data_IF_087526593972
#
_entry.id   IF_087526593972
#
_cell.length_a   1.000
_cell.length_b   1.000
_cell.length_c   1.000
_cell.angle_alpha   90.00
_cell.angle_beta   90.00
_cell.angle_gamma   90.00
#
_symmetry.space_group_name_H-M   'P 1'
#
loop_
_entity.id
_entity.type
_entity.pdbx_description
1 polymer ?
#
# COMPACT_ATOMS: atom_id res chain seq x y z
N UNK A 1 -73.19 10.09 23.21
CA UNK A 1 -74.75 9.34 23.18
C UNK A 1 -74.87 8.31 22.49
N UNK A 2 -74.76 6.75 23.41
CA UNK A 2 -75.54 5.79 22.80
C UNK A 2 -75.02 5.01 21.62
N UNK A 3 -74.08 3.83 21.34
CA UNK A 3 -74.11 2.32 21.75
C UNK A 3 -74.86 1.42 20.56
N UNK A 4 -74.21 0.51 20.00
CA UNK A 4 -73.68 -0.82 20.79
C UNK A 4 -73.04 -1.46 20.23
N UNK A 5 -71.49 -2.29 20.35
CA UNK A 5 -71.75 -3.71 21.17
C UNK A 5 -72.08 -5.03 20.02
N UNK A 6 -70.88 -5.56 19.66
CA UNK A 6 -71.19 -7.35 20.02
C UNK A 6 -69.15 -7.56 19.90
N UNK A 7 -68.96 -7.79 21.00
CA UNK A 7 -68.59 -9.03 21.85
C UNK A 7 -67.96 -9.92 20.86
N UNK A 8 -66.86 -10.52 20.56
CA UNK A 8 -66.04 -11.46 21.57
C UNK A 8 -66.33 -13.09 20.79
N UNK A 9 -65.72 -14.24 20.89
CA UNK A 9 -64.68 -14.71 21.37
C UNK A 9 -63.77 -15.44 20.70
N UNK A 10 -62.25 -16.17 20.93
CA UNK A 10 -61.84 -17.16 21.61
C UNK A 10 -61.52 -18.16 20.27
N UNK A 11 -60.12 -17.98 20.20
CA UNK A 11 -59.16 -19.77 20.06
C UNK A 11 -58.79 -20.07 18.94
N UNK A 12 -57.55 -20.27 19.33
CA UNK A 12 -57.14 -22.03 18.48
C UNK A 12 -55.68 -21.66 18.17
N UNK A 13 -54.01 -21.51 18.81
CA UNK A 13 -53.12 -21.94 18.18
C UNK A 13 -53.28 -23.54 17.98
N UNK A 14 -52.80 -23.97 16.73
CA UNK A 14 -51.46 -24.87 17.02
C UNK A 14 -50.74 -25.20 15.87
N UNK A 15 -49.29 -25.53 15.91
CA UNK A 15 -48.36 -26.65 16.99
C UNK A 15 -47.03 -25.55 16.77
N UNK A 16 -45.65 -25.94 17.41
CA UNK A 16 -44.70 -25.87 16.95
C UNK A 16 -44.44 -27.28 16.41
N UNK A 17 -43.70 -27.50 15.62
CA UNK A 17 -42.57 -28.48 14.79
C UNK A 17 -41.52 -28.60 14.95
N UNK A 18 -41.04 -29.12 16.29
CA UNK A 18 -39.95 -29.72 15.88
C UNK A 18 -38.32 -29.45 15.89
N UNK A 19 -37.52 -29.01 16.92
CA UNK A 19 -35.74 -29.50 16.69
C UNK A 19 -35.44 -30.82 15.67
N UNK A 20 -34.62 -30.78 14.62
CA UNK A 20 -34.21 -31.76 14.23
C UNK A 20 -32.64 -31.45 14.17
N UNK A 21 -31.84 -32.19 15.14
CA UNK A 21 -30.58 -32.03 15.60
C UNK A 21 -30.04 -33.09 15.05
N UNK A 22 -28.83 -32.54 13.53
CA UNK A 22 -28.27 -33.17 12.99
C UNK A 22 -26.67 -33.21 13.63
N UNK A 23 -26.43 -33.81 14.32
CA UNK A 23 -24.64 -34.17 14.35
C UNK A 23 -24.02 -35.44 13.56
N UNK A 24 -23.13 -34.67 12.56
CA UNK A 24 -22.43 -35.07 11.73
C UNK A 24 -20.60 -34.64 11.99
N UNK A 25 -20.02 -34.73 12.81
CA UNK A 25 -18.56 -35.89 13.17
C UNK A 25 -17.52 -34.57 12.58
N UNK A 26 -16.75 -33.97 12.65
CA UNK A 26 -15.76 -33.22 12.45
C UNK A 26 -14.85 -33.89 12.02
N UNK A 27 -13.84 -32.91 11.09
CA UNK A 27 -12.28 -33.38 10.44
C UNK A 27 -12.02 -32.11 10.77
N UNK A 28 -12.08 -30.98 11.89
CA UNK A 28 -10.93 -29.68 11.81
C UNK A 28 -9.96 -30.15 12.14
N UNK A 29 -8.90 -30.11 10.97
CA UNK A 29 -7.11 -30.21 11.78
C UNK A 29 -7.04 -29.04 12.41
N UNK A 30 -7.24 -28.50 13.37
CA UNK A 30 -6.65 -27.25 13.98
C UNK A 30 -4.97 -27.84 14.06
N UNK A 31 -4.44 -26.90 13.97
CA UNK A 31 -2.85 -26.46 13.97
C UNK A 31 -2.45 -25.87 15.58
N UNK A 32 -2.68 -26.48 16.61
CA UNK A 32 -2.54 -25.61 17.54
C UNK A 32 -0.69 -25.68 17.80
N UNK A 33 -0.29 -24.10 17.90
CA UNK A 33 1.10 -23.89 17.72
C UNK A 33 0.46 -23.63 19.49
N UNK A 34 1.12 -24.16 20.29
CA UNK A 34 1.75 -24.11 21.66
C UNK A 34 1.99 -23.15 22.00
N UNK A 35 1.51 -21.86 22.65
CA UNK A 35 2.45 -21.10 23.37
C UNK A 35 2.61 -21.42 25.04
N UNK A 36 3.53 -21.97 25.31
CA UNK A 36 4.19 -22.07 27.06
C UNK A 36 4.01 -20.79 27.44
N UNK A 37 3.24 -20.42 28.62
CA UNK A 37 3.89 -19.36 29.81
C UNK A 37 4.73 -19.60 30.74
N UNK A 38 5.82 -18.67 30.62
CA UNK A 38 6.58 -18.89 31.56
C UNK A 38 6.14 -17.96 32.55
N UNK A 39 6.76 -18.59 33.52
CA UNK A 39 6.05 -18.13 35.34
C UNK A 39 7.17 -17.71 35.70
N UNK A 40 7.14 -16.59 36.40
CA UNK A 40 7.90 -15.84 36.73
C UNK A 40 7.75 -14.23 38.07
N UNK A 41 7.56 -15.34 39.20
CA UNK A 41 6.89 -14.62 40.43
C UNK A 41 7.81 -13.08 40.37
N UNK A 42 7.26 -12.12 40.95
CA UNK A 42 7.54 -10.95 42.11
C UNK A 42 8.44 -11.16 42.68
N UNK A 43 8.78 -10.47 43.89
CA UNK A 43 8.66 -9.99 44.76
C UNK A 43 8.78 -7.84 44.61
N UNK A 44 7.71 -7.57 45.62
CA UNK A 44 7.76 -6.08 46.10
C UNK A 44 9.14 -5.59 47.01
N UNK A 45 9.32 -4.23 47.16
CA UNK A 45 9.60 -3.49 48.55
C UNK A 45 10.89 -2.50 48.30
N UNK A 46 10.46 -1.17 48.49
CA UNK A 46 11.19 0.05 49.02
C UNK A 46 11.97 0.90 48.41
N UNK A 47 11.60 2.17 48.41
CA UNK A 47 11.78 3.14 48.08
C UNK A 47 13.42 3.74 48.67
N UNK A 48 13.33 5.30 48.70
CA UNK A 48 14.75 5.86 47.73
C UNK A 48 15.25 6.83 48.72
N UNK A 49 16.64 6.92 47.27
CA UNK A 49 17.86 7.41 48.43
C UNK A 49 19.05 8.04 46.96
N UNK A 50 19.85 8.95 46.85
CA UNK A 50 20.14 9.66 45.69
C UNK A 50 21.84 9.37 45.85
N UNK A 51 22.22 9.84 45.09
CA UNK A 51 23.65 10.51 44.37
C UNK A 51 24.66 10.00 43.74
N UNK A 52 25.19 10.17 42.75
CA UNK A 52 26.53 10.46 42.13
C UNK A 52 27.79 9.18 41.97
N UNK A 53 28.25 9.65 41.04
CA UNK A 53 29.72 9.31 40.66
C UNK A 53 30.05 8.05 40.36
N UNK A 54 31.20 8.09 39.15
CA UNK A 54 32.55 7.93 39.14
C UNK A 54 32.49 5.90 38.46
N UNK A 55 33.28 5.94 37.22
CA UNK A 55 33.41 4.61 36.61
C UNK A 55 34.85 3.38 37.19
N UNK A 56 34.84 2.53 36.61
CA UNK A 56 36.90 2.26 36.66
C UNK A 56 36.54 1.13 35.31
N UNK A 57 37.69 0.68 35.07
CA UNK A 57 37.89 -0.37 34.39
C UNK A 57 38.73 -1.46 34.79
N UNK A 58 38.28 -2.56 34.53
CA UNK A 58 39.13 -3.64 34.03
C UNK A 58 38.29 -5.15 33.69
N UNK A 59 39.11 -5.89 32.82
CA UNK A 59 40.36 -6.04 33.00
C UNK A 59 40.22 -7.87 32.93
N UNK A 60 40.32 -8.04 31.95
CA UNK A 60 40.05 -9.56 31.81
C UNK A 60 40.78 -10.49 30.24
N UNK A 61 42.15 -11.11 30.35
CA UNK A 61 42.43 -11.68 29.61
C UNK A 61 41.87 -12.99 28.89
N UNK A 62 42.61 -12.66 27.73
CA UNK A 62 43.24 -13.73 26.33
C UNK A 62 42.41 -15.15 26.70
N UNK A 63 42.16 -15.62 25.61
CA UNK A 63 42.59 -16.74 24.87
C UNK A 63 42.97 -17.06 23.21
N UNK A 64 44.41 -17.13 22.12
CA UNK A 64 44.06 -17.42 21.05
C UNK A 64 43.61 -18.64 20.71
N UNK A 65 42.92 -18.47 19.31
CA UNK A 65 42.92 -19.20 18.27
C UNK A 65 43.18 -19.06 16.58
N UNK A 66 44.12 -19.00 16.12
CA UNK A 66 44.76 -19.25 15.29
C UNK A 66 44.22 -18.83 13.57
N UNK A 67 44.13 -18.40 12.89
CA UNK A 67 44.16 -18.41 11.50
C UNK A 67 44.92 -19.88 11.12
N UNK A 68 44.86 -20.16 9.17
CA UNK A 68 45.34 -19.01 8.15
C UNK A 68 44.73 -18.56 6.78
N UNK A 69 44.26 -17.38 6.52
CA UNK A 69 44.26 -17.23 4.97
C UNK A 69 45.28 -17.31 4.66
N UNK A 70 45.62 -18.21 3.45
CA UNK A 70 46.24 -18.45 2.12
C UNK A 70 46.29 -16.99 1.11
N UNK A 71 47.49 -16.79 1.15
CA UNK A 71 47.47 -15.37 0.12
C UNK A 71 48.20 -15.79 -1.29
N UNK A 72 47.86 -14.23 -2.38
CA UNK A 72 48.63 -13.97 -3.25
C UNK A 72 48.55 -12.79 -4.15
N UNK A 73 48.68 -12.11 -3.70
CA UNK A 73 48.58 -10.38 -4.07
C UNK A 73 49.89 -10.13 -5.30
N UNK A 74 50.53 -10.40 -6.33
CA UNK A 74 51.10 -10.37 -7.38
C UNK A 74 51.39 -8.90 -7.33
N UNK A 75 52.06 -7.51 -6.71
CA UNK A 75 52.75 -6.40 -7.28
C UNK A 75 53.73 -6.43 -7.96
N UNK A 76 54.00 -6.35 -9.70
CA UNK A 76 55.43 -6.01 -9.35
C UNK A 76 55.56 -4.55 -9.96
N UNK A 77 57.08 -4.65 -9.74
CA UNK A 77 57.64 -3.36 -8.99
C UNK A 77 57.99 -2.42 -10.44
N UNK A 78 58.44 -1.01 -10.71
CA UNK A 78 58.78 -0.04 -11.02
C UNK A 78 60.01 -0.31 -11.23
N UNK A 79 60.88 0.45 -12.39
CA UNK A 79 62.64 0.54 -12.05
C UNK A 79 62.59 1.99 -12.94
N UNK A 80 63.35 3.22 -13.10
CA UNK A 80 64.30 3.74 -13.62
C UNK A 80 63.28 5.07 -14.14
N UNK A 81 64.13 6.11 -13.26
CA UNK A 81 65.04 6.62 -13.65
C UNK A 81 65.47 7.70 -14.63
N UNK A 82 66.07 8.98 -14.06
CA UNK A 82 66.46 9.85 -14.82
C UNK A 82 66.04 11.61 -14.19
N UNK A 83 67.11 12.37 -13.42
CA UNK A 83 67.23 12.92 -13.15
C UNK A 83 67.86 13.87 -13.44
N UNK A 84 67.98 15.45 -14.43
CA UNK A 84 68.11 16.23 -15.28
C UNK A 84 68.28 17.90 -14.33
N UNK A 85 68.70 18.24 -13.95
CA UNK A 85 68.19 19.76 -13.89
C UNK A 85 69.22 20.50 -14.16
N UNK A 86 69.31 21.86 -14.55
CA UNK A 86 68.50 22.77 -15.16
C UNK A 86 69.51 24.18 -16.61
N UNK A 87 68.09 24.17 -17.65
CA UNK A 87 69.03 24.99 -18.38
C UNK A 87 67.92 26.91 -18.48
N UNK A 88 68.68 27.66 -17.95
CA UNK A 88 68.20 29.15 -17.79
C UNK A 88 67.99 29.76 -19.24
N UNK A 89 67.14 30.30 -19.67
CA UNK A 89 66.86 30.45 -21.15
C UNK A 89 65.60 32.35 -20.15
N UNK A 90 66.47 33.28 -20.50
CA UNK A 90 65.61 34.53 -19.93
C UNK A 90 64.43 34.67 -20.92
N UNK A 91 63.83 35.06 -20.17
CA UNK A 91 62.52 35.88 -20.53
C UNK A 91 62.68 36.98 -21.20
N UNK A 92 62.52 37.71 -22.56
CA UNK A 92 61.61 38.93 -22.85
C UNK A 92 60.82 39.49 -21.94
N UNK A 93 61.23 41.23 -21.67
CA UNK A 93 59.83 41.76 -21.03
C UNK A 93 59.10 42.57 -22.79
N UNK A 94 57.37 42.15 -22.57
CA UNK A 94 55.92 42.59 -23.24
C UNK A 94 55.55 43.05 -22.68
N UNK A 95 54.27 43.68 -23.11
CA UNK A 95 53.77 45.39 -22.96
C UNK A 95 52.52 44.76 -21.79
N UNK A 96 52.46 45.81 -21.65
CA UNK A 96 50.90 46.17 -20.58
C UNK A 96 49.86 45.27 -21.01
N UNK A 97 49.11 45.18 -20.02
CA UNK A 97 48.08 44.81 -20.17
C UNK A 97 46.69 45.86 -19.84
N UNK A 98 45.95 45.52 -21.16
CA UNK A 98 44.87 46.44 -21.02
C UNK A 98 43.58 46.16 -19.42
N UNK A 99 43.43 47.16 -18.84
CA UNK A 99 42.61 46.95 -17.65
C UNK A 99 40.80 46.69 -18.26
N UNK A 100 40.55 45.39 -18.12
CA UNK A 100 38.71 44.79 -18.41
C UNK A 100 38.42 45.31 -17.13
N UNK A 101 36.97 45.85 -17.65
CA UNK A 101 35.93 45.83 -17.25
C UNK A 101 35.68 45.53 -16.21
N UNK A 102 35.29 45.79 -14.69
CA UNK A 102 33.72 44.68 -14.15
C UNK A 102 32.75 45.33 -14.66
N UNK A 103 32.34 44.09 -15.18
CA UNK A 103 31.02 43.78 -15.84
C UNK A 103 30.57 43.11 -15.16
N UNK A 104 29.22 43.11 -14.26
CA UNK A 104 28.03 42.43 -13.54
C UNK A 104 27.65 40.94 -14.21
N UNK A 105 28.58 39.99 -13.05
CA UNK A 105 27.99 38.55 -13.32
C UNK A 105 27.01 38.89 -12.70
N UNK A 106 24.93 38.75 -12.98
CA UNK A 106 24.22 38.25 -12.73
C UNK A 106 24.48 36.94 -11.82
N UNK A 107 25.18 36.96 -10.50
CA UNK A 107 24.81 35.88 -9.21
C UNK A 107 22.87 36.25 -8.70
N UNK A 108 22.48 35.28 -9.89
CA UNK A 108 21.27 34.61 -9.52
C UNK A 108 20.91 33.12 -10.12
N UNK A 109 21.68 32.03 -9.49
CA UNK A 109 21.40 30.58 -10.10
C UNK A 109 20.22 30.51 -9.31
N UNK A 110 18.76 30.43 -9.53
CA UNK A 110 17.74 30.12 -8.36
C UNK A 110 17.89 28.49 -9.27
N UNK A 111 18.46 27.56 -8.11
CA UNK A 111 17.81 26.52 -8.03
C UNK A 111 16.57 26.45 -8.42
N UNK A 112 15.53 26.35 -9.57
CA UNK A 112 14.59 25.92 -9.40
C UNK A 112 14.75 24.46 -9.37
N UNK A 113 14.74 23.73 -8.50
CA UNK A 113 14.04 22.16 -8.76
C UNK A 113 12.75 22.01 -9.10
N UNK A 114 12.90 21.84 -10.15
CA UNK A 114 11.81 21.16 -11.41
C UNK A 114 10.97 20.12 -10.34
N UNK A 115 10.16 20.48 -9.54
CA UNK A 115 9.40 19.51 -9.24
C UNK A 115 9.61 17.90 -9.82
N UNK A 116 9.90 17.17 -9.28
CA UNK A 116 10.46 15.64 -9.99
C UNK A 116 8.62 15.42 -9.94
N UNK A 117 8.49 15.62 -10.96
CA UNK A 117 6.65 14.35 -11.34
C UNK A 117 7.21 12.53 -10.50
N UNK A 118 6.23 12.41 -9.41
CA UNK A 118 6.16 11.45 -9.04
C UNK A 118 5.51 10.71 -9.40
N UNK A 119 4.74 9.45 -9.96
CA UNK A 119 3.96 8.16 -10.22
C UNK A 119 3.92 7.33 -9.18
N UNK A 120 2.38 7.51 -8.40
CA UNK A 120 2.38 6.11 -7.57
C UNK A 120 1.17 5.60 -8.32
N UNK A 121 1.13 4.21 -8.05
CA UNK A 121 -0.09 3.41 -8.07
C UNK A 121 -0.83 2.99 -6.96
N UNK A 122 -1.19 3.59 -6.00
CA UNK A 122 -2.07 3.49 -4.74
C UNK A 122 -3.42 2.06 -4.63
N UNK A 123 -3.21 1.34 -5.20
CA UNK A 123 -3.98 0.35 -5.31
C UNK A 123 -3.81 -0.99 -6.43
N UNK A 124 -3.01 -2.02 -5.04
CA UNK A 124 -2.47 -3.10 -5.96
C UNK A 124 -2.55 -4.53 -5.26
N UNK A 125 -3.11 -5.23 -5.77
CA UNK A 125 -3.22 -6.96 -4.99
C UNK A 125 -1.61 -7.92 -5.20
N UNK A 126 -1.52 -8.64 -4.13
CA UNK A 126 -0.15 -9.29 -4.22
C UNK A 126 -0.97 -10.68 -4.33
N UNK A 127 -0.07 -11.97 -4.30
CA UNK A 127 -0.64 -13.26 -3.92
C UNK A 127 -0.95 -13.21 -2.67
N UNK A 128 -0.67 -12.40 -1.95
CA UNK A 128 -1.02 -12.77 -0.29
C UNK A 128 -2.50 -12.59 -0.29
N UNK A 129 -3.35 -12.03 -0.97
CA UNK A 129 -4.64 -11.72 -1.00
C UNK A 129 -5.29 -13.63 -1.68
N UNK A 130 -6.52 -13.46 -1.69
CA UNK A 130 -6.91 -14.50 -2.28
C UNK A 130 -7.68 -14.28 -3.81
N UNK A 131 -7.38 -13.26 -4.29
CA UNK A 131 -7.54 -13.04 -5.78
C UNK A 131 -6.52 -12.44 -6.64
N UNK A 132 -5.26 -11.83 -5.96
CA UNK A 132 -3.66 -11.24 -6.19
C UNK A 132 -3.48 -12.59 -7.00
N UNK A 133 -2.33 -12.19 -8.10
CA UNK A 133 -1.47 -13.72 -8.95
C UNK A 133 -0.41 -13.20 -8.92
N UNK A 134 0.53 -12.16 -8.63
CA UNK A 134 1.96 -12.00 -8.15
C UNK A 134 2.45 -11.59 -7.09
N UNK A 135 3.66 -12.38 -7.01
CA UNK A 135 4.66 -11.64 -5.94
C UNK A 135 4.70 -10.19 -5.40
N UNK A 136 5.17 -9.94 -4.25
CA UNK A 136 5.56 -8.63 -4.01
C UNK A 136 6.71 -8.33 -4.91
N UNK A 137 7.72 -9.02 -5.14
CA UNK A 137 9.11 -8.96 -6.22
C UNK A 137 8.46 -9.01 -7.86
N UNK A 138 7.56 -9.39 -8.30
CA UNK A 138 6.84 -9.07 -9.47
C UNK A 138 6.14 -7.59 -9.59
N UNK A 139 5.65 -7.47 -8.67
CA UNK A 139 4.94 -5.98 -8.14
C UNK A 139 6.08 -4.60 -8.19
N UNK A 140 6.98 -5.27 -7.87
CA UNK A 140 8.20 -4.26 -7.54
C UNK A 140 8.95 -4.25 -9.12
N UNK A 141 9.23 -4.82 -9.74
CA UNK A 141 10.35 -5.08 -10.94
C UNK A 141 9.19 -4.56 -12.26
N UNK A 142 8.03 -4.76 -12.07
CA UNK A 142 7.16 -4.27 -13.02
C UNK A 142 6.88 -2.70 -12.71
N UNK A 143 7.08 -2.26 -11.28
CA UNK A 143 7.10 -0.84 -11.27
C UNK A 143 7.53 -0.10 -11.64
N UNK A 144 9.10 -0.72 -11.30
CA UNK A 144 10.21 -0.37 -12.11
C UNK A 144 10.43 0.25 -13.49
N UNK A 145 9.92 -1.19 -14.12
CA UNK A 145 10.00 -1.04 -15.88
C UNK A 145 9.27 -0.18 -16.18
N UNK A 146 7.96 0.26 -15.44
CA UNK A 146 6.68 1.61 -15.98
C UNK A 146 6.87 2.25 -14.95
N UNK A 147 8.29 3.07 -14.70
CA UNK A 147 8.83 3.87 -14.37
C UNK A 147 7.96 4.78 -13.07
N UNK A 148 7.36 3.77 -12.44
CA UNK A 148 6.71 4.29 -10.75
C UNK A 148 7.54 4.66 -10.12
N UNK A 149 7.49 5.59 -9.43
CA UNK A 149 7.93 6.13 -8.26
C UNK A 149 7.37 5.48 -6.50
N UNK A 150 6.51 4.50 -6.72
CA UNK A 150 5.54 4.52 -5.20
C UNK A 150 4.56 3.07 -5.76
N UNK A 151 4.39 2.36 -5.32
CA UNK A 151 3.50 1.48 -4.84
C UNK A 151 2.75 1.18 -3.70
N UNK A 152 1.22 0.80 -3.79
CA UNK A 152 0.54 0.40 -2.48
C UNK A 152 0.62 -0.66 -2.57
N UNK A 153 1.06 -1.66 -1.72
CA UNK A 153 0.25 -3.35 -1.74
C UNK A 153 -0.66 -3.37 -0.59
N UNK A 154 -2.03 -3.27 -1.51
CA UNK A 154 -3.25 -3.21 -0.44
C UNK A 154 -4.29 -4.46 -0.66
N UNK A 155 -3.57 -5.56 -0.39
CA UNK A 155 -4.50 -6.31 -0.20
C UNK A 155 -5.73 -6.36 0.65
N UNK A 156 -6.63 -7.69 0.30
CA UNK A 156 -7.86 -7.88 1.19
C UNK A 156 -7.93 -8.22 2.07
N UNK A 157 -8.09 -7.59 3.16
CA UNK A 157 -8.72 -7.51 4.78
C UNK A 157 -7.10 -8.16 5.21
N UNK A 158 -6.02 -8.07 4.57
CA UNK A 158 -4.37 -8.57 5.36
C UNK A 158 -3.68 -7.33 4.89
N UNK A 159 -2.59 -6.52 5.61
CA UNK A 159 -1.63 -5.71 6.07
C UNK A 159 -0.52 -6.59 5.30
N UNK A 160 -0.32 -6.64 4.04
CA UNK A 160 0.88 -7.42 3.25
C UNK A 160 2.51 -6.72 3.91
N UNK A 161 3.15 -7.69 4.65
CA UNK A 161 4.67 -7.11 4.59
C UNK A 161 5.43 -6.58 3.54
N UNK A 162 6.05 -5.60 3.46
CA UNK A 162 6.96 -5.52 2.73
C UNK A 162 8.16 -5.33 2.49
N UNK A 163 9.40 -5.75 2.11
CA UNK A 163 10.64 -5.46 1.87
C UNK A 163 11.37 -4.34 1.70
N UNK A 164 12.47 -4.01 2.25
CA UNK A 164 13.43 -2.60 2.02
C UNK A 164 13.27 -2.72 0.54
N UNK A 165 12.96 -1.35 0.12
CA UNK A 165 13.67 -1.02 -1.14
C UNK A 165 14.01 0.53 -1.85
N UNK A 166 15.01 0.82 -2.11
CA UNK A 166 15.96 1.90 -2.09
C UNK A 166 15.57 2.89 -3.51
N UNK A 167 14.31 2.45 -4.44
CA UNK A 167 14.20 2.64 -5.78
C UNK A 167 13.11 2.67 -6.11
N UNK A 168 12.21 2.60 -4.84
CA UNK A 168 10.67 2.30 -5.08
C UNK A 168 10.64 2.23 -4.16
N UNK A 169 9.28 3.56 -3.89
CA UNK A 169 8.90 3.47 -2.29
C UNK A 169 7.57 2.19 -2.58
N UNK A 170 7.97 1.66 -1.64
CA UNK A 170 6.42 0.52 -0.97
C UNK A 170 5.69 0.96 -0.13
N UNK A 171 4.79 1.59 -0.32
CA UNK A 171 3.93 2.11 0.82
C UNK A 171 2.73 1.13 1.44
N UNK A 172 2.79 0.92 3.01
CA UNK A 172 2.14 0.04 3.65
C UNK A 172 0.47 -0.02 3.33
N UNK A 173 -0.06 -0.86 2.60
CA UNK A 173 -1.71 -0.38 2.97
C UNK A 173 -2.94 -1.39 3.44
N UNK A 174 -3.78 -1.50 2.75
CA UNK A 174 -5.11 -2.79 2.87
C UNK A 174 -6.46 -2.31 2.20
N UNK A 175 -6.77 -2.99 1.81
CA UNK A 175 -8.16 -2.62 0.85
C UNK A 175 -9.43 -3.70 1.97
N UNK A 176 -9.68 -2.92 2.72
CA UNK A 176 -10.68 -3.59 3.70
C UNK A 176 -12.19 -3.75 2.85
N UNK A 177 -12.45 -4.84 3.41
CA UNK A 177 -13.61 -5.34 2.35
C UNK A 177 -14.59 -5.37 3.98
N UNK A 178 -15.91 -3.83 3.68
CA UNK A 178 -16.48 -3.76 4.77
C UNK A 178 -18.37 -3.74 4.14
N UNK A 179 -18.95 -3.56 5.18
CA UNK A 179 -20.25 -4.16 4.99
C UNK A 179 -20.86 -3.03 3.72
N UNK A 180 -20.40 -2.02 3.47
CA UNK A 180 -21.03 -1.37 2.14
C UNK A 180 -20.09 -0.88 0.78
N UNK A 181 -18.85 -2.16 1.33
CA UNK A 181 -17.97 -1.64 -0.02
C UNK A 181 -16.88 -1.85 0.56
N UNK A 182 -15.56 -0.88 -0.29
CA UNK A 182 -14.07 -1.16 0.20
C UNK A 182 -14.03 -0.08 0.24
N UNK A 183 -12.81 -0.52 1.31
CA UNK A 183 -12.11 1.15 2.00
C UNK A 183 -10.84 0.67 2.12
N UNK A 184 -9.77 1.69 1.23
CA UNK A 184 -8.08 1.94 0.99
C UNK A 184 -7.72 2.42 2.61
N UNK A 185 -6.81 1.83 3.00
CA UNK A 185 -5.99 2.51 3.98
C UNK A 185 -4.65 2.34 3.28
N UNK A 186 -4.40 3.91 3.04
CA UNK A 186 -3.24 4.21 3.01
C UNK A 186 -1.96 4.55 4.07
N UNK A 187 -0.80 4.29 3.66
CA UNK A 187 0.56 4.99 4.39
C UNK A 187 0.29 4.29 5.66
N UNK A 188 -0.58 3.28 6.26
CA UNK A 188 -0.17 2.66 7.59
C UNK A 188 1.04 3.14 8.07
N UNK A 189 1.01 3.38 9.15
CA UNK A 189 2.16 3.26 10.31
C UNK A 189 2.37 2.16 11.21
N UNK A 190 1.75 1.06 11.13
CA UNK A 190 0.90 0.09 12.12
C UNK A 190 -0.07 -0.84 11.33
N UNK A 191 -0.08 -2.47 11.26
CA UNK A 191 -0.58 -2.98 10.63
C UNK A 191 -2.12 -2.68 11.82
N UNK A 192 -3.47 -2.97 10.72
CA UNK A 192 -5.13 -3.23 11.20
C UNK A 192 -4.75 -4.54 12.00
N UNK A 193 -5.79 -4.55 13.06
CA UNK A 193 -6.00 -5.62 13.79
C UNK A 193 -7.39 -6.00 13.57
N UNK A 194 -7.43 -7.08 12.14
CA UNK A 194 -8.66 -7.77 11.69
C UNK A 194 -9.31 -8.67 12.68
N UNK A 195 -8.54 -9.09 13.77
CA UNK A 195 -9.15 -9.98 14.66
C UNK A 195 -9.98 -9.25 15.45
N UNK A 196 -9.94 -8.21 15.99
CA UNK A 196 -10.51 -6.71 16.97
C UNK A 196 -11.61 -6.10 15.85
N UNK A 197 -10.85 -5.71 14.68
CA UNK A 197 -11.98 -5.09 13.79
C UNK A 197 -13.53 -6.19 13.36
N UNK A 198 -12.59 -7.42 13.03
CA UNK A 198 -13.79 -8.38 12.84
C UNK A 198 -13.86 -8.44 11.28
N UNK A 199 -15.02 -9.03 10.74
CA UNK A 199 -15.56 -9.15 9.26
C UNK A 199 -16.46 -8.01 8.50
N UNK A 200 -16.62 -7.77 7.89
CA UNK A 200 -17.10 -7.14 6.98
C UNK A 200 -17.53 -5.48 8.10
N UNK A 201 -16.76 -4.80 8.47
CA UNK A 201 -17.27 -3.91 9.75
C UNK A 201 -18.10 -2.71 9.16
N UNK A 202 -18.79 -2.29 9.74
CA UNK A 202 -19.21 -0.97 9.22
C UNK A 202 -18.23 -0.35 8.68
N UNK A 203 -18.54 1.10 7.91
CA UNK A 203 -17.65 1.96 7.06
C UNK A 203 -16.69 2.85 8.19
N UNK A 204 -17.62 3.61 9.14
CA UNK A 204 -17.29 4.02 10.35
C UNK A 204 -16.05 3.33 11.25
N UNK A 205 -16.33 1.92 11.30
CA UNK A 205 -15.21 1.78 12.27
C UNK A 205 -14.43 0.95 11.12
N UNK A 206 -14.41 0.46 10.14
CA UNK A 206 -12.59 0.45 9.18
C UNK A 206 -12.41 1.90 9.24
N UNK A 207 -12.72 3.24 8.87
CA UNK A 207 -11.95 4.70 8.90
C UNK A 207 -11.10 4.67 9.81
N UNK A 208 -12.00 4.45 10.99
CA UNK A 208 -11.53 4.90 12.56
C UNK A 208 -10.42 3.94 13.05
N UNK A 209 -10.32 2.45 12.07
CA UNK A 209 -9.30 1.57 12.18
C UNK A 209 -8.03 1.99 11.65
N UNK A 210 -8.18 2.44 10.03
CA UNK A 210 -6.93 2.82 9.36
C UNK A 210 -6.12 4.36 10.09
N UNK A 211 -7.85 5.00 10.42
CA UNK A 211 -6.67 6.46 11.58
C UNK A 211 -6.16 6.64 12.53
N UNK A 212 -6.39 5.31 13.44
CA UNK A 212 -5.79 4.68 14.16
C UNK A 212 -4.52 4.36 14.30
N UNK A 213 -4.22 3.83 13.21
CA UNK A 213 -3.29 3.23 12.45
C UNK A 213 -2.38 4.04 12.03
N UNK A 214 -2.52 4.85 12.28
CA UNK A 214 -1.91 6.62 11.40
C UNK A 214 -2.13 6.99 9.79
N UNK A 215 -3.11 5.81 8.92
CA UNK A 215 -3.21 5.66 8.07
C UNK A 215 -4.04 6.47 7.23
N UNK A 216 -4.20 6.61 6.05
CA UNK A 216 -5.51 7.56 5.07
C UNK A 216 -6.62 6.99 4.74
N UNK A 217 -7.91 6.99 4.97
CA UNK A 217 -8.72 5.99 4.58
C UNK A 217 -9.08 6.62 3.39
N UNK A 218 -9.18 5.83 2.10
CA UNK A 218 -9.76 6.39 0.65
C UNK A 218 -10.81 5.64 0.46
N UNK A 219 -12.14 6.37 0.03
CA UNK A 219 -13.25 5.65 -0.84
C UNK A 219 -13.01 4.82 -2.01
N UNK A 220 -12.69 3.39 -1.96
CA UNK A 220 -12.38 2.60 -3.00
C UNK A 220 -13.28 2.84 -4.24
N UNK A 221 -13.31 2.55 -5.16
CA UNK A 221 -14.03 2.60 -6.77
C UNK A 221 -15.83 2.72 -6.13
N UNK A 222 -15.91 3.61 -5.91
CA UNK A 222 -16.90 4.06 -5.24
C UNK A 222 -18.36 3.55 -6.55
N UNK A 223 -18.04 3.30 -7.23
CA UNK A 223 -19.57 2.63 -8.37
C UNK A 223 -19.17 1.08 -8.78
N UNK A 224 -18.38 0.22 -7.65
CA UNK A 224 -18.30 -1.04 -7.93
C UNK A 224 -17.19 -1.51 -6.97
N UNK A 225 -17.97 -2.46 -6.41
CA UNK A 225 -19.45 -2.19 -5.48
C UNK A 225 -19.04 -1.43 -4.05
N UNK A 226 -19.98 -0.15 -4.29
CA UNK A 226 -20.29 0.70 -3.16
C UNK A 226 -21.47 0.84 -2.86
N UNK A 227 -22.47 0.90 -1.75
CA UNK A 227 -24.22 1.46 -1.33
C UNK A 227 -24.25 2.33 -0.87
N UNK A 228 -23.03 3.24 0.00
CA UNK A 228 -23.42 4.39 0.56
C UNK A 228 -23.54 5.61 -0.36
N UNK A 229 -24.70 6.42 0.07
CA UNK A 229 -25.13 7.57 -0.63
C UNK A 229 -24.19 8.70 -0.69
N UNK A 230 -24.12 9.85 -1.40
CA UNK A 230 -23.33 10.89 -1.34
C UNK A 230 -23.31 11.41 0.07
N UNK A 231 -24.65 11.73 0.70
CA UNK A 231 -24.78 12.08 2.39
C UNK A 231 -24.30 11.31 3.37
N UNK A 232 -23.64 9.99 3.22
CA UNK A 232 -23.39 9.29 4.25
C UNK A 232 -22.02 9.29 4.12
N UNK A 233 -21.48 9.10 3.06
CA UNK A 233 -20.23 9.48 2.37
C UNK A 233 -19.34 10.90 3.42
N UNK A 234 -20.34 11.64 3.01
CA UNK A 234 -19.59 13.24 3.54
C UNK A 234 -19.54 12.87 4.86
N UNK A 235 -20.60 12.36 5.86
CA UNK A 235 -20.36 12.15 7.40
C UNK A 235 -19.46 11.00 7.90
N UNK A 236 -18.98 10.36 6.97
CA UNK A 236 -17.78 8.98 7.07
C UNK A 236 -16.57 9.23 7.70
N UNK A 237 -16.18 10.81 7.16
CA UNK A 237 -14.49 10.99 7.29
C UNK A 237 -13.78 10.62 6.85
N UNK A 238 -13.86 10.24 4.71
CA UNK A 238 -12.89 9.73 3.89
C UNK A 238 -12.03 10.96 4.15
N UNK A 239 -10.61 10.63 3.48
CA UNK A 239 -9.64 11.41 3.28
C UNK A 239 -9.83 11.61 1.58
N UNK A 240 -9.82 10.60 1.13
CA UNK A 240 -9.85 11.25 -0.33
C UNK A 240 -10.76 10.19 -1.14
N UNK A 241 -10.91 10.19 -2.46
CA UNK A 241 -11.77 9.62 -3.27
C UNK A 241 -10.89 8.83 -4.27
N UNK A 242 -10.68 7.54 -4.54
CA UNK A 242 -10.61 6.80 -5.72
C UNK A 242 -11.07 7.55 -6.78
N UNK A 243 -10.98 8.10 -7.95
CA UNK A 243 -11.43 9.09 -8.99
C UNK A 243 -10.79 8.45 -10.45
N UNK A 244 -9.99 7.66 -10.07
CA UNK A 244 -9.39 6.73 -11.56
C UNK A 244 -8.61 5.34 -11.09
N UNK A 245 -9.86 4.86 -11.33
CA UNK A 245 -9.75 2.63 -11.33
C UNK A 245 -9.76 2.20 -12.60
N UNK A 246 -8.85 1.69 -12.65
CA UNK A 246 -8.19 1.08 -14.02
C UNK A 246 -9.06 0.04 -14.24
N UNK A 247 -9.98 -0.80 -13.49
CA UNK A 247 -10.89 -1.86 -13.34
C UNK A 247 -12.00 -1.48 -13.31
N UNK A 248 -12.57 -0.22 -12.66
CA UNK A 248 -14.03 0.68 -12.95
C UNK A 248 -13.83 0.97 -13.97
N UNK A 249 -12.99 1.11 -15.47
CA UNK A 249 -12.98 1.98 -16.73
C UNK A 249 -13.88 1.03 -17.34
N UNK A 250 -13.69 -0.41 -17.15
CA UNK A 250 -14.73 -1.65 -17.59
C UNK A 250 -16.70 -1.59 -17.10
N UNK A 251 -16.44 -0.57 -16.60
CA UNK A 251 -17.88 0.04 -16.00
C UNK A 251 -18.37 1.22 -16.60
N UNK A 252 -18.99 1.47 -17.58
CA UNK A 252 -19.02 3.18 -18.09
C UNK A 252 -19.32 3.84 -17.52
N UNK A 253 -18.63 5.14 -17.57
CA UNK A 253 -18.67 6.46 -16.83
C UNK A 253 -18.93 6.29 -15.12
N UNK A 254 -17.87 5.26 -14.62
CA UNK A 254 -17.31 4.98 -13.16
C UNK A 254 -16.85 6.14 -12.81
N UNK A 255 -15.55 6.16 -13.17
CA UNK A 255 -14.54 6.89 -12.99
C UNK A 255 -15.24 8.47 -12.60
N UNK A 256 -15.82 8.72 -14.15
CA UNK A 256 -16.62 10.04 -14.19
C UNK A 256 -17.09 10.69 -13.05
N UNK A 257 -18.40 9.54 -12.74
CA UNK A 257 -18.82 9.82 -11.83
C UNK A 257 -17.97 10.22 -10.27
N UNK A 258 -16.82 9.01 -10.34
CA UNK A 258 -16.22 9.35 -8.73
C UNK A 258 -15.62 10.74 -8.91
N UNK A 259 -14.90 11.26 -10.03
CA UNK A 259 -14.54 12.59 -10.04
C UNK A 259 -15.97 14.02 -9.75
N UNK A 260 -16.96 13.69 -10.35
CA UNK A 260 -18.38 14.37 -9.68
C UNK A 260 -18.08 14.16 -8.46
N UNK A 261 -18.09 12.63 -7.68
CA UNK A 261 -18.29 12.46 -6.27
C UNK A 261 -17.35 13.69 -5.52
N UNK A 262 -16.22 13.59 -5.83
CA UNK A 262 -14.99 14.51 -5.23
C UNK A 262 -14.82 15.43 -5.58
N UNK A 263 -15.50 16.18 -6.63
CA UNK A 263 -16.28 17.62 -7.03
C UNK A 263 -16.77 17.73 -5.62
N UNK A 264 -17.97 17.24 -5.27
CA UNK A 264 -19.20 17.78 -4.87
C UNK A 264 -18.83 17.47 -3.06
N UNK A 265 -17.77 16.36 -2.74
CA UNK A 265 -17.55 16.27 -1.48
C UNK A 265 -16.29 17.15 -1.18
N UNK A 266 -15.74 18.32 -2.30
CA UNK A 266 -14.47 18.28 -2.08
C UNK A 266 -13.24 17.96 -1.62
N UNK A 267 -13.63 16.57 -1.49
CA UNK A 267 -12.30 15.33 -1.47
C UNK A 267 -11.03 15.49 -2.96
N UNK A 268 -9.71 14.99 -2.41
CA UNK A 268 -8.86 14.67 -2.87
C UNK A 268 -8.92 13.71 -3.98
N UNK A 269 -8.76 13.42 -4.84
CA UNK A 269 -8.61 12.12 -5.98
C UNK A 269 -7.74 11.54 -5.51
N UNK A 270 -7.58 10.17 -6.06
CA UNK A 270 -6.59 9.02 -5.78
C UNK A 270 -6.69 8.42 -7.32
N UNK A 271 -5.62 7.93 -7.77
CA UNK A 271 -5.55 6.78 -8.64
C UNK A 271 -4.86 5.54 -8.70
N UNK A 272 -5.21 4.48 -8.83
CA UNK A 272 -5.01 3.18 -8.90
C UNK A 272 -4.96 1.95 -9.64
N UNK A 273 -4.36 1.23 -10.21
CA UNK A 273 -4.53 0.28 -10.96
C UNK A 273 -5.90 -0.76 -10.81
N UNK A 274 -6.12 -1.07 -9.08
CA UNK A 274 -6.89 -2.54 -8.59
C UNK A 274 -6.03 -3.16 -9.30
N UNK A 275 -4.58 -3.46 -9.77
CA UNK A 275 -3.97 -4.34 -10.14
C UNK A 275 -3.88 -6.01 -9.22
N UNK A 276 -4.46 -7.32 -10.08
CA UNK A 276 -4.36 -8.32 -9.38
C UNK A 276 -3.50 -9.08 -9.73
N UNK A 277 -2.44 -8.91 -11.00
CA UNK A 277 -1.25 -8.71 -11.74
C UNK A 277 -0.68 -7.93 -11.88
N UNK A 278 1.22 -8.37 -12.15
CA UNK A 278 1.80 -7.13 -12.23
C UNK A 278 1.35 -6.34 -13.58
N UNK A 279 0.75 -7.61 -14.47
CA UNK A 279 0.26 -6.93 -16.33
C UNK A 279 -0.03 -5.67 -16.04
N UNK A 280 -1.39 -5.89 -14.81
CA UNK A 280 -2.36 -4.99 -14.72
C UNK A 280 -1.69 -3.12 -14.34
N UNK A 281 -0.50 -3.11 -13.04
CA UNK A 281 -0.40 -2.44 -12.75
C UNK A 281 -0.15 -0.95 -13.21
N UNK A 282 -0.54 -0.16 -12.81
CA UNK A 282 0.13 1.19 -13.44
C UNK A 282 -1.33 1.53 -14.58
N UNK A 283 -2.15 0.79 -14.81
CA UNK A 283 -3.54 1.38 -15.33
C UNK A 283 -3.96 2.88 -15.27
N UNK A 284 -4.07 2.91 -14.08
CA UNK A 284 -3.96 4.16 -13.78
C UNK A 284 -3.04 4.69 -12.42
N UNK A 285 -2.42 5.86 -11.73
CA UNK A 285 -1.86 6.49 -11.06
C UNK A 285 -1.97 7.50 -10.42
N UNK A 286 -1.81 7.91 -9.16
CA UNK A 286 -2.00 9.54 -8.74
C UNK A 286 -0.29 10.10 -8.75
N UNK A 287 -0.41 11.35 -9.62
CA UNK A 287 0.37 12.07 -9.63
C UNK A 287 0.81 13.04 -8.69
N UNK A 288 1.94 13.34 -8.36
CA UNK A 288 2.37 13.76 -7.17
C UNK A 288 3.56 14.74 -8.31
N UNK A 289 3.57 16.40 -7.20
CA UNK A 289 4.61 17.46 -7.43
C UNK A 289 5.26 17.70 -5.81
N UNK A 290 6.53 16.51 -5.22
CA UNK A 290 6.63 17.08 -4.35
C UNK A 290 7.85 16.35 -3.88
N UNK A 291 8.56 16.59 -2.84
CA UNK A 291 9.70 15.98 -2.28
C UNK A 291 9.72 14.24 -2.55
N UNK A 292 10.79 13.31 -2.99
CA UNK A 292 10.82 12.20 -3.13
C UNK A 292 10.76 11.40 -1.78
N UNK A 293 9.31 11.09 -1.03
CA UNK A 293 9.32 10.63 0.48
C UNK A 293 7.87 10.24 0.52
N UNK A 294 8.02 9.42 1.20
CA UNK A 294 6.57 8.06 1.68
C UNK A 294 5.89 9.40 2.33
N UNK A 295 6.72 10.51 3.55
CA UNK A 295 5.77 11.73 4.12
C UNK A 295 5.16 12.41 3.44
N UNK A 296 5.77 12.87 1.96
CA UNK A 296 5.35 14.35 1.51
C UNK A 296 4.60 13.73 0.58
N UNK A 297 4.41 12.27 0.27
CA UNK A 297 3.42 11.69 -0.64
C UNK A 297 1.88 11.75 0.43
N UNK A 298 2.35 10.97 1.51
CA UNK A 298 1.05 11.27 2.07
C UNK A 298 0.01 12.61 2.86
N UNK A 299 1.65 13.70 2.55
CA UNK A 299 1.17 14.95 3.08
C UNK A 299 0.44 15.74 1.80
N UNK A 300 1.24 15.75 0.43
CA UNK A 300 0.21 16.00 -0.70
C UNK A 300 -0.87 15.23 -1.13
N UNK A 301 -1.10 14.12 -0.60
CA UNK A 301 -2.39 13.51 -0.73
C UNK A 301 -3.19 14.51 0.01
N UNK A 302 -2.85 14.38 1.63
CA UNK A 302 -4.13 15.03 2.52
C UNK A 302 -4.11 16.58 2.38
N UNK A 303 -3.09 17.00 1.19
CA UNK A 303 -3.59 18.98 1.08
C UNK A 303 -4.46 18.55 -0.39
N UNK A 304 -4.31 17.79 -0.95
CA UNK A 304 -5.41 17.85 -2.49
C UNK A 304 -4.23 17.96 -3.35
N UNK A 305 -2.92 18.64 -2.97
CA UNK A 305 -1.78 18.75 -3.91
C UNK A 305 -1.44 17.08 -4.73
N UNK A 306 -2.04 16.71 -5.46
CA UNK A 306 -2.26 15.46 -6.22
C UNK A 306 -3.00 15.14 -7.15
N UNK A 307 -3.23 14.50 -8.33
CA UNK A 307 -4.37 14.29 -9.70
C UNK A 307 -3.87 12.49 -9.71
N UNK A 308 -5.30 12.11 -9.90
CA UNK A 308 -5.69 11.05 -10.63
C UNK A 308 -5.60 10.59 -11.81
N UNK A 309 -4.57 10.01 -12.40
CA UNK A 309 -4.81 10.00 -13.75
C UNK A 309 -4.88 8.57 -14.59
N UNK A 310 -5.81 8.30 -15.50
CA UNK A 310 -6.25 7.46 -15.87
C UNK A 310 -4.95 7.32 -17.63
N UNK A 311 -4.25 5.67 -17.36
CA UNK A 311 -3.36 5.81 -18.14
C UNK A 311 -3.96 4.81 -19.76
N UNK A 312 -4.27 3.28 -19.08
CA UNK A 312 -4.93 2.32 -19.57
C UNK A 312 -6.06 1.52 -18.84
N UNK A 313 -6.95 0.93 -19.10
CA UNK A 313 -8.22 0.00 -18.92
C UNK A 313 -7.29 -1.53 -18.65
N UNK A 314 -8.27 -1.66 -17.85
CA UNK A 314 -7.40 -3.53 -17.56
C UNK A 314 -8.33 -4.14 -18.48
N UNK A 315 -7.79 -5.12 -18.76
CA UNK A 315 -8.69 -6.08 -19.68
C UNK A 315 -9.28 -7.48 -19.26
N UNK A 316 -10.67 -7.62 -19.78
CA UNK A 316 -11.52 -8.39 -19.39
C UNK A 316 -11.28 -9.59 -19.03
N UNK A 317 -9.97 -10.23 -19.41
CA UNK A 317 -9.49 -11.43 -19.35
C UNK A 317 -9.08 -11.82 -17.95
N UNK A 318 -8.03 -10.05 -17.50
CA UNK A 318 -7.80 -10.10 -16.15
C UNK A 318 -8.69 -10.54 -14.78
N UNK A 319 -9.62 -9.27 -15.34
CA UNK A 319 -10.65 -9.68 -14.19
C UNK A 319 -11.30 -11.39 -13.89
N UNK A 320 -11.18 -11.87 -14.81
CA UNK A 320 -12.16 -13.09 -15.23
C UNK A 320 -10.95 -14.26 -14.20
N UNK A 321 -9.06 -13.95 -14.57
CA UNK A 321 -8.23 -14.85 -14.12
C UNK A 321 -8.49 -13.99 -12.67
N UNK A 322 -8.22 -12.95 -11.79
CA UNK A 322 -9.00 -12.74 -10.83
C UNK A 322 -9.76 -13.87 -10.17
N UNK A 323 -11.20 -13.85 -10.83
CA UNK A 323 -12.27 -14.74 -10.18
C UNK A 323 -12.11 -16.40 -10.11
N UNK A 324 -11.35 -16.74 -11.28
CA UNK A 324 -11.00 -17.93 -11.08
C UNK A 324 -10.31 -18.30 -9.77
N UNK A 325 -9.27 -17.48 -9.57
CA UNK A 325 -7.86 -17.43 -8.80
C UNK A 325 -8.74 -17.30 -7.07
N UNK A 326 -9.76 -16.54 -6.91
CA UNK A 326 -10.92 -16.43 -5.75
C UNK A 326 -11.56 -17.56 -5.38
N UNK A 327 -12.43 -18.32 -6.42
CA UNK A 327 -12.83 -19.28 -6.37
C UNK A 327 -12.42 -20.63 -6.07
N UNK A 328 -10.89 -20.37 -6.56
CA UNK A 328 -10.26 -21.63 -6.71
C UNK A 328 -10.05 -21.78 -4.82
N UNK A 329 -9.32 -21.01 -4.25
CA UNK A 329 -9.00 -20.77 -3.00
C UNK A 329 -10.09 -20.70 -1.89
N UNK A 330 -11.07 -20.60 -2.23
CA UNK A 330 -12.42 -20.40 -1.00
C UNK A 330 -13.94 -20.37 -1.92
N UNK A 331 -13.76 -21.04 -2.98
CA UNK A 331 -15.00 -21.60 -3.74
C UNK A 331 -15.51 -22.55 -3.22
N UNK A 332 -16.89 -22.59 -3.76
CA UNK A 332 -17.86 -24.19 -4.14
C UNK A 332 -17.88 -24.52 -5.51
N UNK A 333 -17.85 -26.01 -5.52
CA UNK A 333 -17.45 -26.86 -6.97
C UNK A 333 -18.69 -25.79 -7.55
N UNK A 334 -20.05 -25.18 -7.59
CA UNK A 334 -20.94 -24.08 -8.00
C UNK A 334 -20.32 -23.15 -8.82
N UNK A 335 -19.45 -22.38 -7.34
CA UNK A 335 -19.10 -20.95 -7.84
C UNK A 335 -17.89 -21.19 -8.80
N UNK A 336 -17.12 -22.10 -8.65
CA UNK A 336 -16.28 -22.49 -9.54
C UNK A 336 -16.41 -22.45 -10.85
N UNK A 337 -17.33 -23.21 -11.18
CA UNK A 337 -18.27 -23.58 -12.81
C UNK A 337 -18.52 -22.42 -12.87
N UNK A 338 -19.33 -21.46 -12.14
CA UNK A 338 -19.54 -19.72 -12.67
C UNK A 338 -18.55 -18.93 -13.05
N UNK A 339 -17.49 -19.17 -12.12
CA UNK A 339 -16.33 -18.14 -12.84
C UNK A 339 -15.49 -18.37 -13.55
N UNK A 340 -15.85 -20.22 -14.18
CA UNK A 340 -15.41 -20.33 -15.53
C UNK A 340 -15.76 -20.15 -16.48
N UNK A 341 -17.72 -19.63 -16.05
CA UNK A 341 -18.38 -19.22 -17.47
C UNK A 341 -18.02 -17.74 -17.34
N UNK A 342 -17.99 -16.94 -16.33
CA UNK A 342 -17.51 -15.42 -16.32
C UNK A 342 -16.23 -15.34 -17.14
N UNK A 343 -15.28 -16.58 -17.17
CA UNK A 343 -13.88 -15.81 -17.54
C UNK A 343 -14.56 -16.42 -19.41
N UNK A 344 -14.75 -17.06 -19.59
CA UNK A 344 -14.81 -16.98 -21.09
C UNK A 344 -15.91 -16.05 -21.46
N UNK A 345 -16.69 -15.55 -20.80
CA UNK A 345 -17.35 -14.83 -21.43
C UNK A 345 -16.70 -13.28 -21.45
N UNK A 346 -15.60 -13.01 -20.17
CA UNK A 346 -14.46 -12.37 -20.12
C UNK A 346 -13.70 -12.11 -21.43
N UNK A 347 -13.07 -12.97 -21.48
CA UNK A 347 -12.14 -13.75 -23.07
C UNK A 347 -12.62 -13.15 -24.69
N UNK A 348 -14.65 -13.41 -24.64
CA UNK A 348 -14.85 -13.17 -25.68
C UNK A 348 -14.98 -11.51 -25.68
N UNK A 349 -15.48 -10.77 -24.63
CA UNK A 349 -15.36 -9.03 -24.61
C UNK A 349 -14.07 -8.55 -25.19
N UNK A 350 -12.97 -8.90 -24.71
CA UNK A 350 -11.79 -8.76 -25.31
C UNK A 350 -11.49 -8.89 -26.60
N UNK A 351 -11.27 -10.27 -27.41
CA UNK A 351 -12.17 -10.17 -28.50
C UNK A 351 -12.63 -10.04 -29.35
N UNK A 352 -13.68 -10.00 -29.06
CA UNK A 352 -14.87 -9.67 -29.83
C UNK A 352 -15.17 -7.98 -29.66
N UNK A 353 -14.36 -7.30 -28.77
CA UNK A 353 -15.30 -6.07 -28.54
C UNK A 353 -16.52 -5.87 -27.95
N UNK A 354 -17.41 -7.00 -27.65
CA UNK A 354 -18.94 -6.89 -26.91
C UNK A 354 -19.20 -6.46 -25.54
#
# INVERSE_FOLDING_TARGET
MRSRRKSASSGGQPPRLGHVSAHARGKDRFCLQLVLPCSKSSPAGGGPGAARENGVLSGGFCRRSRLPQSGSARKVFCRGGGFLEPLRQKRHRGPQRPRARAGLFPQSFSPGRSQMKLLADLHVHSRASLDGRSSVEALIETARTRGLSAITVSDHDLCTPLPDCKDLFLIPGVEITSANGHILGLFLDAPIDFAALGKFPPPAQAIAAIHACGGLAVLAHPFAPQKLSPEEIARLGFDAIETANARAMLKPGANEKARQLSQKLSLPGTGGSDAHCAKELGGCVTEFSCEPSPAALKKALKAGSCRAVEVRACKWVWKGLSKIRREQSCGTVLSRCKALCYFAACIARDVFHV
#
